data_IF_994474240147
#
_entry.id   IF_994474240147
#
_cell.length_a   1.000
_cell.length_b   1.000
_cell.length_c   1.000
_cell.angle_alpha   90.00
_cell.angle_beta   90.00
_cell.angle_gamma   90.00
#
_symmetry.space_group_name_H-M   'P 1'
#
loop_
_entity.id
_entity.type
_entity.pdbx_description
1 polymer ?
#
# COMPACT_ATOMS: atom_id res chain seq x y z
N UNK A 1 -11.30 -10.12 8.42
CA UNK A 1 -11.35 -10.65 7.06
C UNK A 1 -10.09 -11.50 6.30
N UNK A 2 -10.42 -12.93 5.84
CA UNK A 2 -9.63 -13.87 5.13
C UNK A 2 -9.43 -13.27 4.13
N UNK A 3 -7.69 -13.17 3.23
CA UNK A 3 -7.40 -12.59 2.00
C UNK A 3 -8.34 -13.60 0.86
N UNK A 4 -8.37 -13.17 0.01
CA UNK A 4 -9.05 -13.53 -1.26
C UNK A 4 -7.71 -14.71 -1.73
N UNK A 5 -7.89 -15.55 -2.86
CA UNK A 5 -6.96 -15.96 -3.40
C UNK A 5 -5.92 -15.55 -4.56
N UNK A 6 -6.68 -14.29 -4.60
CA UNK A 6 -6.22 -13.44 -6.22
C UNK A 6 -5.75 -12.33 -4.99
N UNK A 7 -5.85 -12.38 -3.80
CA UNK A 7 -5.00 -11.31 -2.71
C UNK A 7 -3.86 -11.82 -2.51
N UNK A 8 -3.96 -12.87 -2.11
CA UNK A 8 -2.66 -14.21 -1.75
C UNK A 8 -1.52 -14.20 -2.90
N UNK A 9 -2.14 -14.48 -4.39
CA UNK A 9 -1.42 -14.43 -5.18
C UNK A 9 -0.79 -13.02 -5.83
N UNK A 10 -1.09 -12.32 -5.26
CA UNK A 10 -0.56 -10.77 -6.01
C UNK A 10 0.55 -10.56 -4.77
N UNK A 11 -0.01 -10.65 -3.33
CA UNK A 11 1.10 -10.80 -2.01
C UNK A 11 2.50 -11.48 -2.08
N UNK A 12 2.37 -12.78 -2.67
CA UNK A 12 3.15 -13.59 -3.07
C UNK A 12 4.26 -13.01 -4.47
N UNK A 13 3.64 -13.15 -5.61
CA UNK A 13 3.95 -12.58 -6.70
C UNK A 13 4.99 -11.01 -6.57
N UNK A 14 4.63 -10.34 -5.79
CA UNK A 14 5.34 -8.64 -5.16
C UNK A 14 6.39 -9.07 -4.23
N UNK A 15 5.97 -10.06 -3.48
CA UNK A 15 7.12 -10.58 -2.53
C UNK A 15 8.32 -11.25 -3.09
N UNK A 16 8.30 -12.06 -4.32
CA UNK A 16 9.00 -12.69 -5.44
C UNK A 16 10.12 -11.89 -5.98
N UNK A 17 9.59 -10.48 -6.01
CA UNK A 17 10.47 -9.71 -7.09
C UNK A 17 11.43 -9.18 -5.71
N UNK A 18 11.78 -9.78 -4.79
CA UNK A 18 12.91 -9.93 -3.98
C UNK A 18 13.22 -8.11 -3.41
N UNK A 19 12.51 -7.04 -3.82
CA UNK A 19 12.72 -5.93 -3.18
C UNK A 19 11.94 -4.59 -3.00
N UNK A 20 11.14 -5.74 -2.00
CA UNK A 20 9.86 -5.52 -1.08
C UNK A 20 9.36 -6.27 0.20
N UNK A 21 9.66 -5.38 1.21
CA UNK A 21 9.49 -5.81 2.64
C UNK A 21 7.95 -6.19 2.87
N UNK A 22 7.40 -7.82 2.94
CA UNK A 22 6.89 -8.10 3.25
C UNK A 22 5.95 -8.24 4.59
N UNK A 23 6.57 -7.50 5.73
CA UNK A 23 6.28 -6.99 7.15
C UNK A 23 5.55 -5.49 6.76
N UNK A 24 5.52 -5.05 5.40
CA UNK A 24 4.54 -4.00 5.40
C UNK A 24 3.19 -4.22 5.29
N UNK A 25 3.08 -5.52 4.89
CA UNK A 25 1.75 -5.84 4.89
C UNK A 25 0.97 -6.58 5.85
N UNK A 26 1.88 -6.32 6.86
CA UNK A 26 1.36 -6.62 8.46
C UNK A 26 0.43 -5.57 9.18
N UNK A 27 -0.54 -6.43 10.39
CA UNK A 27 -1.66 -5.58 10.65
C UNK A 27 -0.80 -4.99 11.84
N UNK A 28 -1.38 -3.81 12.11
CA UNK A 28 -0.90 -3.25 13.40
C UNK A 28 0.11 -2.91 13.99
N UNK A 29 0.39 -3.77 15.27
CA UNK A 29 1.46 -3.54 15.70
C UNK A 29 2.86 -4.25 15.61
N UNK A 30 2.45 -4.99 14.36
CA UNK A 30 3.36 -6.12 13.58
C UNK A 30 3.56 -5.13 12.28
N UNK A 31 3.42 -4.32 11.96
CA UNK A 31 3.09 -3.27 10.67
C UNK A 31 4.93 -2.96 10.90
N UNK A 32 5.47 -2.61 9.85
CA UNK A 32 6.71 -2.21 9.88
C UNK A 32 6.60 -0.98 8.84
N UNK A 33 6.91 0.37 8.65
CA UNK A 33 6.61 1.44 7.77
C UNK A 33 7.07 0.90 6.11
N UNK A 34 6.47 1.23 5.57
CA UNK A 34 7.40 1.05 4.10
C UNK A 34 8.54 1.97 3.58
N UNK A 35 9.25 1.55 2.84
CA UNK A 35 10.27 2.68 2.42
C UNK A 35 9.90 2.86 1.34
N UNK A 36 10.48 4.08 0.69
CA UNK A 36 10.21 4.37 -0.68
C UNK A 36 9.98 3.53 -1.92
N UNK A 37 10.85 2.43 -1.95
CA UNK A 37 11.01 1.48 -2.68
C UNK A 37 9.38 0.88 -2.58
N UNK A 38 9.06 -0.32 -1.36
CA UNK A 38 7.79 -0.41 -1.25
C UNK A 38 6.53 0.27 -1.47
N UNK A 39 6.64 1.69 -1.51
CA UNK A 39 5.96 2.26 -2.14
C UNK A 39 5.40 2.61 -3.27
N UNK A 40 6.88 2.71 -4.19
CA UNK A 40 6.99 2.71 -5.67
C UNK A 40 5.96 1.23 -6.09
N UNK A 41 6.58 0.32 -5.25
CA UNK A 41 5.34 -0.67 -5.92
C UNK A 41 4.49 -0.91 -6.08
N UNK A 42 3.99 -0.90 -4.30
CA UNK A 42 2.02 -0.59 -3.92
C UNK A 42 1.40 0.15 -5.16
N UNK A 43 1.97 1.56 -5.50
CA UNK A 43 1.54 2.49 -6.40
C UNK A 43 1.53 1.76 -7.52
N UNK A 44 2.50 1.35 -8.03
CA UNK A 44 2.38 0.78 -9.45
C UNK A 44 1.01 -0.31 -9.96
N UNK A 45 0.81 -1.21 -9.12
CA UNK A 45 0.08 -1.99 -8.75
C UNK A 45 -1.40 -1.58 -9.19
N UNK A 46 -1.85 -0.05 -8.79
CA UNK A 46 -3.05 0.82 -8.77
C UNK A 46 -3.18 1.63 -10.27
N UNK A 47 -3.70 1.41 -11.25
CA UNK A 47 -4.77 1.59 -12.08
C UNK A 47 -4.98 2.49 -12.33
N UNK A 48 -4.53 3.56 -11.39
CA UNK A 48 -5.03 5.26 -11.37
C UNK A 48 -3.78 6.17 -11.77
N UNK A 49 -3.86 7.19 -12.40
CA UNK A 49 -3.24 8.46 -11.94
C UNK A 49 -2.88 8.93 -11.14
N UNK A 50 -2.20 9.80 -10.86
CA UNK A 50 -1.61 10.37 -9.37
C UNK A 50 -3.09 11.43 -9.59
N UNK A 51 -3.43 11.89 -9.98
CA UNK A 51 -4.79 12.69 -9.92
C UNK A 51 -6.13 12.13 -9.61
N UNK A 52 -6.18 10.99 -10.03
CA UNK A 52 -7.16 9.86 -9.81
C UNK A 52 -7.39 9.54 -8.33
N UNK A 53 -5.87 8.94 -7.64
CA UNK A 53 -5.53 8.10 -6.71
C UNK A 53 -5.82 9.40 -5.50
N UNK A 54 -5.26 10.76 -5.89
CA UNK A 54 -5.11 12.13 -5.08
C UNK A 54 -6.88 12.04 -4.75
N UNK A 55 -7.78 12.01 -5.67
CA UNK A 55 -8.98 12.81 -5.66
C UNK A 55 -9.67 11.21 -5.04
N UNK A 56 -9.35 10.10 -5.10
CA UNK A 56 -10.00 8.71 -4.55
C UNK A 56 -9.87 8.89 -3.06
N UNK A 57 -8.64 9.64 -2.43
CA UNK A 57 -7.69 9.56 -1.26
C UNK A 57 -8.00 11.00 -0.75
N UNK A 58 -8.77 11.99 -1.46
CA UNK A 58 -9.19 13.07 -0.75
C UNK A 58 -7.64 14.07 -0.37
N UNK A 59 -6.83 13.61 -0.90
CA UNK A 59 -5.84 14.43 -0.59
C UNK A 59 -4.99 15.61 -2.17
N UNK A 60 -4.07 15.99 -1.85
CA UNK A 60 -3.61 16.85 -3.14
C UNK A 60 -2.64 15.73 -3.85
N UNK A 61 -2.41 16.49 -5.02
CA UNK A 61 -1.77 15.45 -5.87
C UNK A 61 -0.28 15.49 -5.57
N UNK A 62 0.34 16.66 -5.09
CA UNK A 62 1.49 16.68 -4.58
C UNK A 62 1.85 15.55 -3.59
N UNK A 63 0.89 15.60 -2.39
CA UNK A 63 0.75 14.16 -1.41
C UNK A 63 1.51 13.05 -2.50
N UNK A 64 0.55 12.61 -3.41
CA UNK A 64 1.21 11.73 -4.26
C UNK A 64 2.58 11.50 -4.67
N UNK A 65 2.87 12.42 -5.05
CA UNK A 65 3.66 12.97 -5.63
C UNK A 65 5.43 12.79 -4.38
N UNK A 66 4.88 13.33 -3.14
CA UNK A 66 5.98 13.21 -2.02
C UNK A 66 6.17 11.44 -1.72
N UNK A 67 4.85 11.02 -1.88
CA UNK A 67 5.02 9.66 -1.17
C UNK A 67 5.94 8.63 -2.13
N UNK A 68 5.58 9.26 -3.85
CA UNK A 68 6.55 8.21 -4.77
C UNK A 68 8.14 9.27 -4.08
N UNK A 69 8.53 9.83 -4.03
CA UNK A 69 9.75 10.63 -3.86
C UNK A 69 10.33 10.39 -2.85
N UNK A 70 9.31 9.63 -1.68
CA UNK A 70 10.00 9.23 -0.42
C UNK A 70 9.63 10.91 0.50
N UNK A 71 9.72 11.44 0.25
CA UNK A 71 10.09 13.08 0.57
C UNK A 71 9.01 13.32 2.41
N UNK A 72 7.56 12.35 2.29
CA UNK A 72 6.99 12.38 3.38
C UNK A 72 7.07 10.58 4.26
N UNK A 73 7.14 10.65 5.23
CA UNK A 73 7.26 9.03 5.72
C UNK A 73 5.51 8.75 5.67
N UNK A 74 5.37 7.91 5.39
CA UNK A 74 3.95 7.15 5.19
C UNK A 74 3.65 6.62 6.65
N UNK A 75 2.35 6.90 6.66
CA UNK A 75 0.98 6.95 7.77
C UNK A 75 0.74 5.36 7.60
N UNK A 76 0.09 4.45 8.92
CA UNK A 76 -0.42 3.51 8.58
C UNK A 76 -1.78 3.34 7.97
N UNK A 77 -2.51 4.12 8.14
CA UNK A 77 -3.70 4.03 7.59
C UNK A 77 -3.96 4.66 6.04
N UNK A 78 -2.99 5.15 5.61
CA UNK A 78 -2.76 6.05 4.06
C UNK A 78 -2.42 4.72 3.83
N UNK A 79 -1.58 3.71 4.22
CA UNK A 79 -0.64 2.37 3.65
C UNK A 79 -1.93 1.40 3.39
N UNK A 80 -2.58 1.28 4.55
CA UNK A 80 -3.82 0.64 4.63
C UNK A 80 -4.67 0.63 3.00
N UNK A 81 -5.18 1.89 3.20
CA UNK A 81 -6.15 2.95 1.88
C UNK A 81 -4.98 2.22 0.57
N UNK A 82 -3.69 2.43 0.09
CA UNK A 82 -3.17 2.35 -0.98
C UNK A 82 -3.41 0.48 -1.12
N UNK A 83 -2.55 -0.24 0.00
CA UNK A 83 -2.89 -1.97 -0.35
C UNK A 83 -3.66 -2.12 -0.56
N UNK A 84 -5.47 -1.96 -0.20
CA UNK A 84 -6.90 -1.72 -0.84
C UNK A 84 -6.93 -1.53 -2.16
N UNK A 85 -6.31 -0.37 -2.37
CA UNK A 85 -6.51 -0.12 -3.94
C UNK A 85 -5.64 -0.66 -4.99
N UNK A 86 -4.89 -1.21 -4.52
CA UNK A 86 -3.72 -2.27 -5.29
C UNK A 86 -4.15 -3.35 -5.25
N UNK A 87 -4.98 -4.09 -4.53
CA UNK A 87 -5.97 -5.21 -4.43
C UNK A 87 -4.73 -6.24 -3.71
N UNK A 88 -4.15 -5.68 -2.74
CA UNK A 88 -3.29 -6.56 -1.19
C UNK A 88 -3.71 -6.98 -0.03
N UNK A 89 -5.37 -6.47 -0.29
CA UNK A 89 -6.29 -6.47 0.70
C UNK A 89 -6.17 -5.15 2.19
N UNK A 90 -6.93 -5.15 2.92
CA UNK A 90 -7.35 -4.24 4.07
C UNK A 90 -6.05 -4.91 5.37
N UNK A 91 -5.51 -3.99 5.66
CA UNK A 91 -4.36 -4.21 6.98
C UNK A 91 -5.44 -3.81 8.36
N UNK A 92 -6.38 -3.45 7.96
CA UNK A 92 -6.94 -2.95 9.20
C UNK A 92 -7.70 -3.88 9.74
N UNK A 93 -8.02 -4.49 11.03
CA UNK A 93 -8.66 -5.48 11.27
C UNK A 93 -10.01 -5.08 12.04
N UNK A 94 -11.04 -5.25 11.23
CA UNK A 94 -12.46 -5.12 12.63
C UNK A 94 -12.23 -5.45 13.72
N UNK A 95 -12.97 -4.03 14.21
CA UNK A 95 -12.83 -3.95 15.97
C UNK A 95 -13.68 -5.19 16.31
N UNK A 96 -13.75 -5.53 17.42
CA UNK A 96 -14.39 -7.17 17.83
C UNK A 96 -15.56 -6.74 18.66
#
# INVERSE_FOLDING_TARGET
MALTPEQISCRQQLVAMGDFNAHTLLPGEEWTRPENADVRHVLSLIPLTDIQLANRLDVDERTIRKWKSGETSMVFTTWCCLCWLAGLGMLLEEPA
#
